data_IF_482158278857
#
_entry.id   IF_482158278857
#
_cell.length_a   1.000
_cell.length_b   1.000
_cell.length_c   1.000
_cell.angle_alpha   90.00
_cell.angle_beta   90.00
_cell.angle_gamma   90.00
#
_symmetry.space_group_name_H-M   'P 1'
#
loop_
_entity.id
_entity.type
_entity.pdbx_description
1 polymer ?
#
# COMPACT_ATOMS: atom_id res chain seq x y z
N UNK A 1 -2.56 12.92 30.45
CA UNK A 1 -3.42 13.45 29.04
C UNK A 1 -2.83 12.55 28.22
N UNK A 2 -3.51 11.30 27.74
CA UNK A 2 -2.92 10.94 26.52
C UNK A 2 -2.75 12.20 24.92
N UNK A 3 -2.12 12.56 24.43
CA UNK A 3 -1.89 13.27 23.48
C UNK A 3 -3.57 13.12 22.56
N UNK A 4 -4.51 13.62 22.89
CA UNK A 4 -5.88 13.41 22.03
C UNK A 4 -5.68 14.74 21.03
N UNK A 5 -5.25 14.23 20.11
CA UNK A 5 -5.21 15.11 18.61
C UNK A 5 -6.59 15.53 18.42
N UNK A 6 -6.65 16.89 18.43
CA UNK A 6 -8.01 17.59 17.58
C UNK A 6 -7.75 16.79 16.16
N UNK A 7 -9.10 16.52 15.66
CA UNK A 7 -9.58 15.88 14.38
C UNK A 7 -10.10 17.01 13.84
N UNK A 8 -9.40 18.13 12.44
CA UNK A 8 -10.34 18.87 11.55
C UNK A 8 -11.51 18.02 10.85
N UNK A 9 -12.48 18.92 11.03
CA UNK A 9 -13.57 18.24 10.10
C UNK A 9 -13.75 18.91 8.59
N UNK A 10 -13.05 19.73 8.40
CA UNK A 10 -13.08 20.64 6.79
C UNK A 10 -11.56 20.48 6.63
N UNK A 11 -11.34 19.59 5.10
CA UNK A 11 -10.31 19.92 4.81
C UNK A 11 -10.49 20.20 3.36
N UNK A 12 -9.75 21.11 3.06
CA UNK A 12 -9.71 22.32 1.99
C UNK A 12 -8.52 22.14 0.94
N UNK A 13 -8.35 22.49 -0.21
CA UNK A 13 -7.26 22.53 -1.01
C UNK A 13 -6.96 24.40 -1.12
N UNK A 14 -5.67 24.63 -0.24
CA UNK A 14 -5.68 25.98 -0.41
C UNK A 14 -3.87 26.13 -1.71
N UNK A 15 -3.71 26.99 -2.28
CA UNK A 15 -2.69 27.50 -3.08
C UNK A 15 -2.39 28.77 -2.81
N UNK A 16 -0.75 29.02 -2.17
CA UNK A 16 -0.31 30.17 -1.84
C UNK A 16 0.91 30.26 -3.15
N UNK A 17 1.41 31.76 -3.04
CA UNK A 17 2.69 32.40 -3.68
C UNK A 17 3.57 31.87 -2.82
N UNK A 18 5.14 31.28 -3.19
CA UNK A 18 5.86 31.36 -2.33
C UNK A 18 7.50 31.26 -3.36
N UNK A 19 8.39 31.68 -2.66
CA UNK A 19 9.40 31.88 -3.33
C UNK A 19 10.02 30.63 -3.62
N UNK A 20 10.55 29.94 -4.47
CA UNK A 20 11.61 29.00 -4.68
C UNK A 20 12.72 29.30 -5.72
N UNK A 21 13.59 28.47 -5.61
CA UNK A 21 15.12 28.50 -6.64
C UNK A 21 14.60 29.48 -7.68
N UNK A 22 13.63 28.58 -8.13
CA UNK A 22 13.56 29.42 -9.47
C UNK A 22 12.34 31.00 -9.64
N UNK A 23 11.93 31.70 -8.73
CA UNK A 23 11.14 33.11 -8.66
C UNK A 23 10.01 31.53 -8.08
N UNK A 24 9.16 32.80 -7.80
CA UNK A 24 7.95 32.85 -7.06
C UNK A 24 6.92 31.37 -7.98
N UNK A 25 6.33 30.34 -7.24
CA UNK A 25 5.66 29.44 -7.85
C UNK A 25 4.15 29.21 -6.46
N UNK A 26 3.65 28.76 -7.39
CA UNK A 26 2.13 28.87 -6.88
C UNK A 26 2.32 26.56 -6.21
N UNK A 27 2.53 26.93 -4.55
CA UNK A 27 1.90 25.54 -4.27
C UNK A 27 0.92 25.17 -3.44
N UNK A 28 0.41 24.39 -3.50
CA UNK A 28 -0.69 23.83 -3.18
C UNK A 28 -0.66 23.09 -1.44
N UNK A 29 -1.53 23.24 -0.92
CA UNK A 29 -1.75 22.67 0.40
C UNK A 29 -2.82 21.83 0.94
N UNK A 30 -2.82 20.68 1.40
CA UNK A 30 -3.92 19.99 2.11
C UNK A 30 -4.27 21.08 3.29
N UNK A 31 -5.28 21.77 4.03
CA UNK A 31 -5.56 22.49 5.16
C UNK A 31 -6.46 21.79 5.79
N UNK A 32 -6.23 21.66 7.05
CA UNK A 32 -7.18 21.44 7.96
C UNK A 32 -7.68 22.39 9.06
N UNK A 33 -9.12 22.56 8.94
CA UNK A 33 -9.76 23.33 9.83
C UNK A 33 -10.07 22.69 11.37
N UNK A 34 -9.65 23.45 12.31
CA UNK A 34 -10.28 23.06 13.71
C UNK A 34 -11.73 23.78 13.98
N UNK A 35 -12.52 22.58 13.93
CA UNK A 35 -13.77 22.34 14.16
C UNK A 35 -13.87 21.95 15.34
N UNK A 36 -14.89 22.67 15.96
CA UNK A 36 -15.39 21.88 17.10
C UNK A 36 -15.99 20.42 17.96
N UNK A 37 -15.73 19.34 18.19
CA UNK A 37 -16.52 18.27 18.24
C UNK A 37 -15.50 16.68 17.87
N UNK A 38 -14.32 16.65 18.22
CA UNK A 38 -13.26 16.41 17.68
C UNK A 38 -13.59 14.49 18.19
N UNK A 39 -13.13 13.83 16.52
CA UNK A 39 -13.58 12.71 16.74
C UNK A 39 -11.65 11.95 16.75
N UNK A 40 -11.18 11.11 17.35
CA UNK A 40 -9.90 10.91 17.80
C UNK A 40 -9.27 9.86 16.65
N UNK A 41 -8.30 10.71 15.98
CA UNK A 41 -7.39 9.82 15.00
C UNK A 41 -6.16 9.95 14.84
N UNK A 42 -5.32 8.54 15.11
CA UNK A 42 -3.75 8.65 15.37
C UNK A 42 -3.64 7.84 14.29
N UNK A 43 -3.05 8.33 13.38
CA UNK A 43 -2.25 7.88 12.26
C UNK A 43 -1.29 6.50 12.26
N UNK A 44 -0.61 6.10 13.47
CA UNK A 44 0.35 5.14 14.30
C UNK A 44 -0.44 4.33 14.32
N UNK A 45 -1.95 4.22 14.56
CA UNK A 45 -2.53 2.88 14.80
C UNK A 45 -3.21 2.45 13.30
N UNK A 46 -3.07 3.39 12.41
CA UNK A 46 -3.71 2.37 10.62
C UNK A 46 -2.30 1.74 10.45
N UNK A 47 -2.41 -0.02 10.50
CA UNK A 47 -1.06 -0.75 10.08
C UNK A 47 -1.03 -0.73 8.68
N UNK A 48 -1.50 -0.42 7.81
CA UNK A 48 -1.56 -0.38 6.19
C UNK A 48 -1.28 1.72 5.41
N UNK A 49 -1.32 2.19 6.69
CA UNK A 49 -0.32 3.61 6.13
C UNK A 49 0.32 3.37 4.90
N UNK A 50 1.16 3.29 5.26
CA UNK A 50 2.30 3.29 4.22
C UNK A 50 1.59 2.95 2.79
N UNK A 51 1.35 1.38 3.13
CA UNK A 51 0.21 0.96 1.53
C UNK A 51 -0.82 2.01 1.01
N UNK A 52 -1.33 2.78 1.72
CA UNK A 52 -2.06 3.88 1.39
C UNK A 52 -1.72 4.79 0.93
N UNK A 53 -0.71 5.00 1.06
CA UNK A 53 0.48 6.55 0.77
C UNK A 53 0.54 6.30 -0.55
N UNK A 54 1.44 4.89 -0.75
CA UNK A 54 2.32 4.26 -1.36
C UNK A 54 1.50 4.46 -3.14
N UNK A 55 0.15 4.29 -2.90
CA UNK A 55 -1.10 4.24 -4.11
C UNK A 55 -1.21 5.34 -4.46
N UNK A 56 -1.05 6.70 -3.65
CA UNK A 56 -1.65 8.54 -4.43
C UNK A 56 -0.75 8.23 -5.28
N UNK A 57 -1.50 8.93 -6.58
CA UNK A 57 -0.64 9.35 -7.48
C UNK A 57 -1.65 10.44 -7.80
N UNK A 58 -2.64 10.98 -7.85
CA UNK A 58 -3.07 12.31 -7.90
C UNK A 58 -3.42 13.44 -6.85
N UNK A 59 -3.53 14.42 -6.88
CA UNK A 59 -3.71 15.80 -6.01
C UNK A 59 -4.82 15.40 -5.40
N UNK A 60 -6.55 14.87 -5.98
CA UNK A 60 -7.86 14.52 -5.19
C UNK A 60 -7.26 13.44 -4.40
N UNK A 61 -6.35 12.03 -4.57
CA UNK A 61 -6.19 11.33 -3.93
C UNK A 61 -5.29 11.48 -2.89
N UNK A 62 -4.46 12.54 -2.77
CA UNK A 62 -3.66 13.32 -1.67
C UNK A 62 -4.70 13.51 -0.89
N UNK A 63 -5.66 14.47 -1.32
CA UNK A 63 -6.86 15.38 -0.10
C UNK A 63 -7.73 13.73 0.48
N UNK A 64 -7.87 13.02 -0.55
CA UNK A 64 -8.73 12.07 0.18
C UNK A 64 -7.91 10.82 1.02
N UNK A 65 -6.45 11.44 1.12
CA UNK A 65 -5.46 10.55 2.39
C UNK A 65 -5.32 11.24 3.13
N UNK A 66 -4.59 12.51 3.04
CA UNK A 66 -5.17 13.14 4.08
C UNK A 66 -6.56 13.46 5.19
N UNK A 67 -7.40 13.69 4.50
CA UNK A 67 -8.76 13.22 5.12
C UNK A 67 -9.57 12.28 6.12
N UNK A 68 -8.68 10.79 5.04
CA UNK A 68 -9.06 10.03 5.84
C UNK A 68 -8.29 9.65 7.42
N UNK A 69 -7.16 10.03 7.14
CA UNK A 69 -5.95 9.25 8.30
C UNK A 69 -5.51 10.73 8.95
N UNK A 70 -5.75 12.00 8.73
CA UNK A 70 -5.80 12.75 9.52
C UNK A 70 -4.78 13.75 9.42
N UNK A 71 -4.22 14.81 9.19
CA UNK A 71 -3.22 16.16 9.49
C UNK A 71 -3.23 15.64 11.02
N UNK A 72 -1.51 16.10 11.25
CA UNK A 72 -1.15 15.94 12.97
C UNK A 72 -0.96 17.45 13.26
N UNK A 73 -1.68 17.91 14.37
CA UNK A 73 -1.99 18.71 14.87
C UNK A 73 -0.86 20.33 14.98
N UNK A 74 0.49 19.86 14.51
CA UNK A 74 1.34 20.77 15.49
C UNK A 74 1.97 21.61 13.55
N UNK A 75 1.01 20.76 12.67
CA UNK A 75 0.75 21.61 11.49
C UNK A 75 -0.04 21.29 10.80
N UNK A 76 -1.17 22.29 10.87
CA UNK A 76 -2.27 22.61 9.73
C UNK A 76 -2.49 22.28 8.47
N UNK A 77 -1.11 22.42 7.80
CA UNK A 77 -1.08 22.16 6.60
C UNK A 77 0.34 21.20 6.16
N UNK A 78 0.03 20.42 4.72
CA UNK A 78 1.00 20.01 4.31
C UNK A 78 1.08 20.01 2.86
N UNK A 79 2.25 19.87 2.02
CA UNK A 79 2.23 20.26 0.72
C UNK A 79 1.69 19.05 -0.45
N UNK A 80 0.83 19.12 -0.85
CA UNK A 80 0.15 18.32 -1.87
C UNK A 80 0.76 17.29 -2.48
N UNK A 81 2.27 18.13 -3.18
CA UNK A 81 3.51 17.44 -3.75
C UNK A 81 4.04 16.96 -2.95
N UNK A 82 4.40 17.15 -1.54
CA UNK A 82 5.08 16.20 -1.01
C UNK A 82 4.32 14.65 -0.78
N UNK A 83 3.24 14.78 -0.47
CA UNK A 83 2.74 13.11 -0.56
C UNK A 83 2.50 12.72 -1.94
N UNK A 84 2.97 13.10 -3.40
CA UNK A 84 3.04 12.92 -4.47
C UNK A 84 4.39 12.11 -4.51
N UNK A 85 5.35 12.96 -4.17
CA UNK A 85 6.80 12.77 -3.88
C UNK A 85 6.73 11.63 -3.15
N UNK A 86 5.83 11.62 -1.86
CA UNK A 86 6.54 10.36 -0.97
C UNK A 86 6.07 9.29 -1.18
N UNK A 87 4.47 9.43 -1.72
CA UNK A 87 4.16 7.71 -3.13
C UNK A 87 5.30 7.24 -3.27
N UNK A 88 5.49 7.95 -4.43
CA UNK A 88 6.32 7.46 -5.67
C UNK A 88 7.80 6.89 -4.78
N UNK A 89 8.08 7.32 -3.92
CA UNK A 89 9.70 6.99 -3.00
C UNK A 89 9.31 5.88 -1.87
N UNK A 90 8.01 5.54 -1.25
CA UNK A 90 7.56 5.03 -0.25
C UNK A 90 7.52 3.22 -1.34
N UNK A 91 7.15 3.82 -2.82
CA UNK A 91 7.34 2.15 -3.35
C UNK A 91 8.83 1.82 -3.82
N UNK A 92 9.27 3.11 -4.10
CA UNK A 92 10.92 2.17 -4.34
C UNK A 92 11.73 2.14 -2.73
N UNK A 93 11.67 1.92 -1.99
CA UNK A 93 11.02 1.78 -0.88
C UNK A 93 10.84 0.21 0.16
N UNK A 94 10.17 0.20 -0.94
CA UNK A 94 9.09 -0.79 0.08
C UNK A 94 9.91 -2.24 -1.67
N UNK A 95 9.78 -1.76 -2.75
CA UNK A 95 10.25 -2.38 -3.23
C UNK A 95 12.28 -2.80 -3.69
N UNK A 96 12.89 -1.64 -3.20
CA UNK A 96 14.17 -2.14 -2.59
C UNK A 96 14.37 -3.40 -1.29
N UNK A 97 13.39 -3.04 -0.55
CA UNK A 97 13.48 -4.13 0.84
C UNK A 97 13.13 -5.39 -0.07
N UNK A 98 11.92 -5.68 -0.37
CA UNK A 98 11.83 -6.68 -1.21
C UNK A 98 12.81 -7.59 -2.29
N UNK A 99 13.35 -6.60 -2.76
CA UNK A 99 14.12 -7.42 -3.53
C UNK A 99 15.35 -7.89 -2.51
N UNK A 100 15.75 -6.89 -1.28
CA UNK A 100 16.73 -7.45 -0.74
C UNK A 100 16.49 -8.79 0.42
N UNK A 101 15.34 -9.15 0.80
CA UNK A 101 14.58 -9.95 1.17
C UNK A 101 14.66 -11.51 0.24
N UNK A 102 14.72 -11.31 -1.16
CA UNK A 102 14.35 -12.33 -1.64
C UNK A 102 16.29 -12.50 -2.34
N UNK A 103 17.43 -11.74 -1.93
CA UNK A 103 18.38 -12.23 -2.77
C UNK A 103 18.73 -11.99 -3.96
N UNK A 104 17.04 -11.00 -4.74
CA UNK A 104 17.53 -10.91 -5.98
C UNK A 104 18.68 -10.37 -6.40
N UNK A 105 19.05 -10.49 -7.55
CA UNK A 105 20.13 -9.45 -8.28
C UNK A 105 19.71 -7.82 -8.18
N UNK A 106 19.98 -7.22 -7.26
CA UNK A 106 19.31 -5.81 -7.10
C UNK A 106 19.09 -5.19 -7.87
N UNK A 107 17.81 -5.08 -8.71
CA UNK A 107 17.17 -4.52 -9.73
C UNK A 107 17.32 -3.13 -9.90
N UNK A 108 18.01 -2.90 -9.69
CA UNK A 108 18.51 -1.11 -9.72
C UNK A 108 18.76 -0.62 -10.80
N UNK A 109 18.24 -1.03 -11.64
CA UNK A 109 18.58 -0.32 -12.95
C UNK A 109 17.95 1.07 -13.44
N UNK A 110 16.92 1.66 -12.48
CA UNK A 110 16.45 2.07 -12.82
C UNK A 110 15.26 3.20 -12.15
N UNK A 111 16.14 3.27 -10.62
CA UNK A 111 15.47 3.89 -9.10
C UNK A 111 16.18 4.78 -8.82
N UNK A 112 16.04 5.93 -8.04
CA UNK A 112 16.70 6.95 -7.45
C UNK A 112 17.03 6.59 -6.52
N UNK A 113 17.13 5.88 -5.81
CA UNK A 113 17.90 5.13 -4.32
C UNK A 113 18.79 3.99 -4.89
N UNK A 114 18.01 3.72 -5.70
CA UNK A 114 19.56 2.78 -6.73
C UNK A 114 20.41 3.19 -7.22
N UNK A 115 20.25 4.78 -7.89
CA UNK A 115 21.58 5.62 -8.25
C UNK A 115 22.30 5.79 -6.95
N UNK A 116 21.76 6.23 -6.00
CA UNK A 116 22.11 6.63 -4.79
C UNK A 116 22.79 5.47 -4.31
N UNK A 117 22.72 3.79 -4.03
CA UNK A 117 23.07 3.13 -3.88
C UNK A 117 24.49 3.02 -4.87
N UNK A 118 24.59 2.80 -6.33
CA UNK A 118 25.59 2.49 -7.20
C UNK A 118 26.41 3.54 -7.05
N UNK A 119 26.45 4.97 -6.96
CA UNK A 119 27.36 5.92 -6.12
C UNK A 119 27.92 5.75 -5.40
N UNK A 120 27.35 4.84 -4.08
CA UNK A 120 28.52 4.62 -2.85
C UNK A 120 28.79 3.66 -2.95
N UNK A 121 28.73 2.40 -3.94
CA UNK A 121 29.49 1.29 -4.50
C UNK A 121 31.05 1.71 -4.68
N UNK A 122 31.11 2.41 -5.49
CA UNK A 122 32.29 3.14 -5.83
C UNK A 122 33.34 3.40 -4.79
N UNK A 123 32.69 3.96 -3.51
CA UNK A 123 33.42 5.18 -2.49
C UNK A 123 34.06 4.13 -1.32
N UNK A 124 32.88 3.04 -1.14
CA UNK A 124 33.15 2.62 0.58
C UNK A 124 33.92 0.63 0.29
N UNK A 125 34.46 0.22 0.76
CA UNK A 125 34.48 -1.56 1.13
C UNK A 125 33.42 -2.14 1.47
N UNK A 126 32.29 -2.14 1.29
CA UNK A 126 30.97 -2.65 1.60
C UNK A 126 30.54 -3.67 0.55
N UNK A 127 29.83 -4.45 0.68
CA UNK A 127 29.04 -5.54 -0.13
C UNK A 127 27.71 -4.79 -0.57
N UNK A 128 26.84 -4.60 -2.49
CA UNK A 128 26.11 -3.58 -2.28
C UNK A 128 24.70 -4.14 -1.46
N UNK A 129 24.66 -5.49 -1.08
CA UNK A 129 23.75 -5.23 -0.17
C UNK A 129 23.50 -4.57 1.10
N UNK A 130 24.78 -4.68 1.91
CA UNK A 130 24.73 -4.14 3.35
C UNK A 130 24.97 -2.22 2.47
N UNK A 131 25.35 -1.78 1.59
CA UNK A 131 25.25 -0.81 0.82
C UNK A 131 23.72 -0.21 0.56
N UNK A 132 22.76 -1.28 -0.55
CA UNK A 132 21.75 -0.90 -0.11
C UNK A 132 20.48 -0.95 1.09
N UNK A 133 21.16 -1.55 2.25
CA UNK A 133 20.77 -1.61 3.61
C UNK A 133 20.48 -0.02 3.94
N UNK A 134 22.08 0.21 3.94
CA UNK A 134 22.43 1.68 4.38
C UNK A 134 21.91 2.76 4.37
N UNK A 135 21.57 2.65 2.45
CA UNK A 135 20.89 3.84 2.13
C UNK A 135 19.74 3.62 1.89
N UNK A 136 18.73 2.72 2.31
CA UNK A 136 17.61 2.44 2.34
C UNK A 136 17.08 3.27 3.91
N UNK A 137 18.18 2.59 5.32
CA UNK A 137 17.83 3.17 6.29
C UNK A 137 18.14 4.69 6.69
N UNK A 138 19.45 4.91 5.89
CA UNK A 138 19.45 6.76 6.13
C UNK A 138 18.21 7.43 5.22
N UNK A 139 17.62 7.19 4.16
CA UNK A 139 16.78 7.39 3.32
C UNK A 139 15.14 7.92 4.13
N UNK A 140 14.63 6.03 5.11
CA UNK A 140 14.04 6.43 6.11
C UNK A 140 14.49 7.33 7.51
N UNK A 141 15.68 7.31 7.99
CA UNK A 141 16.05 8.01 9.09
C UNK A 141 15.97 9.44 8.33
N UNK A 142 16.28 10.02 7.12
CA UNK A 142 16.38 11.27 7.18
C UNK A 142 14.79 12.23 7.10
N UNK A 143 13.58 11.11 6.34
CA UNK A 143 12.24 11.30 7.24
C UNK A 143 11.49 11.52 8.01
N UNK A 144 12.33 10.97 9.42
CA UNK A 144 11.99 10.79 11.07
C UNK A 144 12.43 11.73 11.63
N UNK A 145 12.77 12.43 11.35
CA UNK A 145 13.29 14.00 11.85
C UNK A 145 12.58 14.55 13.34
N UNK A 146 11.54 14.67 12.91
CA UNK A 146 10.34 14.59 14.49
C UNK A 146 9.71 13.73 14.88
N UNK A 147 9.73 12.24 14.31
CA UNK A 147 9.33 11.16 15.22
C UNK A 147 10.17 10.50 15.85
N UNK A 148 9.70 9.87 16.66
CA UNK A 148 10.12 8.73 18.08
C UNK A 148 9.63 8.36 18.70
N UNK A 149 9.91 7.84 19.94
CA UNK A 149 9.20 7.41 20.96
C UNK A 149 9.56 8.31 22.16
N UNK A 150 7.84 8.04 22.92
CA UNK A 150 7.82 8.91 24.48
C UNK A 150 7.10 8.35 25.14
N UNK A 151 7.89 8.08 26.72
CA UNK A 151 6.88 7.12 27.63
C UNK A 151 5.45 8.14 28.30
N UNK A 152 4.68 7.40 28.15
CA UNK A 152 3.32 7.79 28.56
C UNK A 152 2.55 6.64 29.85
N UNK A 153 2.23 6.95 31.01
CA UNK A 153 1.47 5.44 31.50
C UNK A 153 2.21 4.48 31.69
N UNK A 154 3.66 4.04 31.79
CA UNK A 154 4.98 3.38 31.54
C UNK A 154 4.68 2.64 30.28
N UNK A 155 4.14 2.93 29.04
CA UNK A 155 3.46 2.46 27.96
C UNK A 155 4.59 3.32 26.66
N UNK A 156 5.43 2.76 26.32
CA UNK A 156 6.45 3.57 25.20
C UNK A 156 5.28 3.79 23.90
N UNK A 157 5.12 4.96 23.39
CA UNK A 157 4.16 5.13 22.38
C UNK A 157 5.42 6.08 21.44
N UNK A 158 5.10 5.27 19.74
CA UNK A 158 5.63 6.31 18.94
C UNK A 158 4.76 7.77 18.79
N UNK A 159 5.42 8.53 18.98
CA UNK A 159 5.29 10.10 18.06
C UNK A 159 5.89 10.43 16.77
N UNK A 160 4.49 11.29 16.20
CA UNK A 160 5.27 12.05 14.92
C UNK A 160 4.25 13.55 14.60
N UNK A 161 5.26 14.39 14.16
CA UNK A 161 4.69 15.46 14.18
C UNK A 161 3.79 15.59 12.74
N UNK A 162 4.37 14.98 11.74
CA UNK A 162 3.45 14.76 10.45
C UNK A 162 2.72 13.82 10.51
N UNK A 163 1.97 13.75 8.68
CA UNK A 163 1.13 12.60 8.88
C UNK A 163 2.37 11.69 8.05
N UNK A 164 3.22 11.97 7.28
CA UNK A 164 4.52 11.83 6.70
C UNK A 164 5.04 11.15 7.64
N UNK A 165 6.10 11.51 8.49
CA UNK A 165 6.33 10.70 9.71
C UNK A 165 5.73 9.52 10.03
N UNK A 166 4.71 9.99 10.37
CA UNK A 166 3.78 8.38 10.56
C UNK A 166 4.08 7.35 9.88
N UNK A 167 3.93 7.80 8.70
CA UNK A 167 4.01 6.53 7.73
C UNK A 167 5.45 5.87 7.71
N UNK A 168 6.85 6.68 7.21
CA UNK A 168 8.09 6.36 7.41
C UNK A 168 8.12 5.61 8.63
N UNK A 169 7.48 6.04 9.87
CA UNK A 169 7.76 5.02 11.19
C UNK A 169 6.98 3.63 11.09
N UNK A 170 6.11 3.87 10.48
CA UNK A 170 5.49 2.33 9.71
C UNK A 170 6.34 1.33 8.89
N UNK A 171 7.23 2.21 7.93
CA UNK A 171 8.61 1.36 6.95
C UNK A 171 9.34 0.93 7.66
N UNK A 172 9.95 1.63 8.88
CA UNK A 172 11.32 1.62 9.56
C UNK A 172 10.55 0.31 10.77
N UNK A 173 9.46 0.29 11.28
CA UNK A 173 8.84 -1.05 12.01
C UNK A 173 9.05 -2.10 11.33
N UNK A 174 8.57 -2.25 9.84
CA UNK A 174 8.46 -3.36 9.00
C UNK A 174 10.03 -3.87 9.01
N UNK A 175 10.85 -3.07 8.49
CA UNK A 175 12.60 -3.09 8.02
C UNK A 175 12.92 -3.60 9.73
N UNK A 176 12.93 -2.62 10.47
CA UNK A 176 13.81 -3.45 12.12
C UNK A 176 13.20 -4.74 12.38
N UNK A 177 12.03 -5.18 12.12
CA UNK A 177 11.54 -6.38 12.50
C UNK A 177 11.78 -7.78 11.71
N UNK A 178 12.55 -7.06 10.35
CA UNK A 178 12.94 -7.98 9.08
C UNK A 178 11.56 -8.66 8.58
N UNK A 179 10.24 -7.62 8.76
CA UNK A 179 9.18 -8.53 8.49
C UNK A 179 9.26 -8.77 6.94
N UNK A 180 8.40 -10.45 6.57
CA UNK A 180 8.19 -10.18 5.14
C UNK A 180 7.62 -9.64 4.54
N UNK A 181 7.66 -8.96 3.64
CA UNK A 181 6.61 -8.15 2.54
C UNK A 181 6.02 -9.28 1.42
N UNK A 182 4.79 -9.22 1.51
CA UNK A 182 4.29 -9.94 0.20
C UNK A 182 3.52 -8.98 -0.77
N UNK A 183 3.50 -9.73 -2.12
CA UNK A 183 2.86 -9.00 -3.25
C UNK A 183 1.29 -9.53 -3.16
N UNK A 184 0.46 -8.54 -3.25
CA UNK A 184 -1.22 -8.76 -3.54
C UNK A 184 -1.19 -9.24 -4.34
N UNK A 185 -1.82 -10.34 -5.00
CA UNK A 185 -2.19 -10.87 -6.14
C UNK A 185 -3.62 -10.35 -6.66
N UNK A 186 -3.88 -9.17 -6.52
CA UNK A 186 -4.94 -8.40 -7.50
C UNK A 186 -4.21 -6.60 -7.71
N UNK A 187 -3.56 -6.64 -6.85
CA UNK A 187 -3.18 -5.18 -7.34
C UNK A 187 -1.76 -4.65 -7.39
N UNK A 188 -1.02 -6.04 -7.06
CA UNK A 188 0.50 -5.72 -6.69
C UNK A 188 1.45 -5.36 -6.05
N UNK A 189 0.73 -4.19 -4.97
CA UNK A 189 1.17 -3.70 -3.82
C UNK A 189 1.62 -4.28 -2.86
N UNK A 190 2.49 -4.18 -2.52
CA UNK A 190 3.54 -4.74 -1.44
C UNK A 190 2.67 -4.31 0.02
N UNK A 191 2.83 -5.44 1.02
CA UNK A 191 2.37 -5.38 1.99
C UNK A 191 2.83 -6.49 2.66
N UNK A 192 2.80 -6.23 4.42
CA UNK A 192 3.06 -6.84 5.41
C UNK A 192 2.10 -7.83 5.89
N UNK A 193 2.19 -9.23 5.57
CA UNK A 193 0.89 -9.91 6.15
C UNK A 193 0.73 -10.02 7.53
N UNK A 194 -0.85 -10.27 7.65
CA UNK A 194 -1.16 -9.93 9.37
C UNK A 194 -1.07 -11.57 9.58
N UNK A 195 -1.36 -12.77 8.79
CA UNK A 195 -1.71 -14.02 8.80
C UNK A 195 -0.40 -14.99 7.99
N UNK A 196 -0.27 -16.08 8.32
CA UNK A 196 0.07 -17.02 7.08
C UNK A 196 -0.64 -17.32 5.54
N UNK A 197 0.27 -16.95 4.87
CA UNK A 197 -0.75 -17.61 3.47
C UNK A 197 -1.30 -16.06 3.05
N UNK A 198 -1.33 -15.37 3.77
CA UNK A 198 -2.40 -13.76 3.21
C UNK A 198 -2.10 -13.21 1.55
N UNK A 199 -2.56 -13.84 0.73
CA UNK A 199 -2.81 -13.48 -0.49
C UNK A 199 -3.22 -12.06 -0.92
N UNK A 200 -3.53 -11.16 -0.63
CA UNK A 200 -4.24 -10.13 -0.15
C UNK A 200 -4.35 -9.15 0.60
N UNK A 201 -4.52 -8.01 -0.03
CA UNK A 201 -3.79 -6.72 0.66
C UNK A 201 -4.79 -6.94 2.21
N UNK A 202 -4.41 -5.63 2.91
CA UNK A 202 -4.77 -5.44 4.19
C UNK A 202 -6.24 -4.99 4.06
N UNK A 203 -7.84 -5.52 4.71
CA UNK A 203 -8.64 -5.04 5.10
C UNK A 203 -8.71 -3.77 4.99
N UNK A 204 -9.57 -2.71 4.86
CA UNK A 204 -9.69 -1.37 5.95
C UNK A 204 -10.49 -1.84 7.16
N UNK A 205 -10.41 -0.87 7.84
CA UNK A 205 -10.81 -0.70 9.14
C UNK A 205 -12.35 -0.81 9.50
N UNK A 206 -12.53 -2.11 10.40
CA UNK A 206 -13.43 -2.55 10.58
C UNK A 206 -14.09 -4.12 9.43
N UNK A 207 -13.51 -3.87 8.51
CA UNK A 207 -13.45 -4.81 7.47
C UNK A 207 -12.67 -5.95 7.35
N UNK A 208 -13.70 -7.38 7.43
CA UNK A 208 -13.17 -8.67 7.16
C UNK A 208 -12.62 -9.18 6.55
N UNK A 209 -12.79 -8.85 5.35
CA UNK A 209 -12.27 -8.98 3.74
C UNK A 209 -11.29 -7.88 2.93
N UNK A 210 -10.63 -7.91 2.13
CA UNK A 210 -9.94 -6.68 1.46
C UNK A 210 -10.65 -6.55 0.17
N UNK A 211 -10.97 -5.26 0.12
CA UNK A 211 -11.33 -5.02 -1.40
C UNK A 211 -10.81 -5.54 -2.83
N UNK A 212 -9.82 -6.01 -2.53
CA UNK A 212 -8.89 -6.85 -3.83
C UNK A 212 -9.27 -8.15 -3.51
N UNK A 213 -9.45 -8.48 -2.33
CA UNK A 213 -9.58 -10.72 -2.37
C UNK A 213 -11.44 -10.34 -2.80
N UNK A 214 -12.40 -9.69 -2.52
CA UNK A 214 -13.70 -9.31 -2.82
C UNK A 214 -13.59 -8.92 -4.42
N UNK A 215 -12.74 -8.49 -5.28
CA UNK A 215 -13.08 -8.17 -6.68
C UNK A 215 -12.13 -9.40 -7.46
N UNK A 216 -11.39 -10.41 -6.49
CA UNK A 216 -10.70 -11.31 -7.06
C UNK A 216 -11.83 -12.23 -7.28
N UNK A 217 -12.78 -12.39 -5.71
CA UNK A 217 -13.36 -13.23 -6.30
C UNK A 217 -14.72 -13.33 -7.04
N UNK A 218 -15.21 -12.29 -7.32
CA UNK A 218 -16.01 -11.90 -8.23
C UNK A 218 -15.56 -11.86 -9.44
N UNK A 219 -14.52 -11.85 -10.15
CA UNK A 219 -13.77 -11.93 -11.41
C UNK A 219 -13.57 -13.85 -11.51
N UNK A 220 -13.24 -14.38 -10.72
CA UNK A 220 -13.24 -15.60 -10.36
C UNK A 220 -14.58 -16.39 -10.51
N UNK A 221 -15.53 -15.64 -9.67
CA UNK A 221 -16.90 -16.44 -10.17
C UNK A 221 -17.32 -16.46 -11.51
N UNK A 222 -17.27 -15.13 -12.25
CA UNK A 222 -18.00 -14.35 -13.35
C UNK A 222 -17.11 -15.36 -14.62
N UNK A 223 -15.67 -15.78 -14.70
CA UNK A 223 -15.13 -16.79 -15.58
C UNK A 223 -15.64 -17.82 -14.63
N UNK A 224 -16.38 -18.63 -13.94
CA UNK A 224 -16.31 -20.03 -13.53
C UNK A 224 -18.03 -19.93 -14.16
N UNK A 225 -18.99 -18.59 -14.33
CA UNK A 225 -20.30 -18.83 -14.60
C UNK A 225 -20.00 -18.95 -16.47
N UNK A 226 -19.08 -18.16 -16.86
CA UNK A 226 -18.62 -18.23 -18.20
C UNK A 226 -18.24 -19.35 -18.76
N UNK A 227 -17.50 -20.30 -18.26
CA UNK A 227 -17.21 -21.45 -18.54
C UNK A 227 -18.33 -22.60 -18.50
N UNK A 228 -19.59 -22.06 -17.30
CA UNK A 228 -20.87 -22.99 -17.37
C UNK A 228 -21.78 -22.68 -18.48
N UNK A 229 -21.96 -21.66 -18.88
CA UNK A 229 -22.33 -21.03 -19.91
C UNK A 229 -21.47 -21.39 -21.24
N UNK A 230 -20.85 -21.58 -21.28
CA UNK A 230 -20.13 -22.46 -22.63
C UNK A 230 -20.21 -23.45 -22.41
N UNK A 231 -20.07 -24.50 -21.17
CA UNK A 231 -20.74 -25.66 -21.34
C UNK A 231 -21.89 -26.58 -21.95
N UNK A 232 -23.11 -25.51 -21.38
CA UNK A 232 -24.31 -25.78 -21.39
C UNK A 232 -24.58 -25.51 -23.27
N UNK A 233 -24.26 -24.31 -23.75
CA UNK A 233 -24.69 -23.92 -25.04
C UNK A 233 -23.72 -25.33 -25.58
N UNK A 234 -22.53 -26.21 -25.65
CA UNK A 234 -22.24 -27.19 -26.33
C UNK A 234 -22.85 -27.98 -25.79
N UNK A 235 -23.25 -28.61 -25.09
CA UNK A 235 -24.24 -29.50 -24.42
C UNK A 235 -25.31 -29.90 -25.70
N UNK A 236 -26.18 -28.01 -25.21
CA UNK A 236 -27.23 -27.96 -26.13
C UNK A 236 -27.40 -28.27 -27.33
N UNK A 237 -25.93 -27.89 -27.89
CA UNK A 237 -25.83 -28.23 -29.67
C UNK A 237 -25.24 -29.99 -29.74
N UNK A 238 -25.00 -30.32 -28.58
CA UNK A 238 -24.76 -32.20 -28.71
C UNK A 238 -23.87 -32.76 -29.04
N UNK A 239 -22.87 -31.51 -28.73
CA UNK A 239 -21.31 -32.15 -28.37
C UNK A 239 -20.97 -33.45 -27.80
N UNK A 240 -19.90 -34.24 -28.10
CA UNK A 240 -19.50 -35.21 -27.03
C UNK A 240 -18.54 -34.44 -26.01
N UNK A 241 -18.88 -35.42 -24.95
CA UNK A 241 -18.28 -34.86 -23.85
C UNK A 241 -16.90 -34.75 -23.86
N UNK A 242 -15.84 -35.13 -24.96
CA UNK A 242 -14.77 -34.88 -24.95
C UNK A 242 -14.36 -33.45 -25.74
N UNK A 243 -15.50 -33.51 -26.55
CA UNK A 243 -15.73 -32.31 -27.55
C UNK A 243 -15.65 -30.72 -26.66
N UNK A 244 -16.30 -31.10 -25.62
CA UNK A 244 -16.32 -29.76 -24.72
C UNK A 244 -15.37 -29.55 -23.17
N UNK A 245 -14.86 -30.78 -23.07
CA UNK A 245 -13.76 -30.82 -22.15
C UNK A 245 -12.38 -30.19 -23.23
N UNK A 246 -12.18 -30.74 -24.57
CA UNK A 246 -11.17 -29.97 -25.51
C UNK A 246 -11.35 -28.41 -25.54
N UNK A 247 -12.64 -27.88 -25.58
CA UNK A 247 -13.21 -26.70 -25.97
C UNK A 247 -13.12 -25.17 -24.41
N UNK A 248 -13.02 -26.40 -23.55
CA UNK A 248 -13.12 -25.52 -22.33
C UNK A 248 -11.90 -26.13 -21.50
N UNK A 249 -11.02 -26.51 -21.68
CA UNK A 249 -10.09 -27.00 -21.17
C UNK A 249 -10.06 -27.56 -19.85
N UNK A 250 -11.05 -28.13 -19.68
CA UNK A 250 -11.66 -28.54 -17.91
C UNK A 250 -11.14 -29.47 -17.66
N UNK A 251 -10.86 -30.43 -16.82
CA UNK A 251 -10.09 -31.46 -16.39
C UNK A 251 -11.73 -31.99 -16.00
N UNK A 252 -11.64 -33.64 -16.49
CA UNK A 252 -12.68 -34.67 -15.94
C UNK A 252 -13.26 -34.69 -15.07
N UNK A 253 -12.54 -34.50 -13.95
CA UNK A 253 -13.36 -34.15 -12.44
C UNK A 253 -13.99 -33.08 -12.18
N UNK A 254 -13.45 -31.54 -13.21
CA UNK A 254 -14.51 -30.93 -12.40
C UNK A 254 -15.35 -30.94 -13.70
N UNK A 255 -15.46 -31.57 -14.70
CA UNK A 255 -16.79 -31.83 -15.55
C UNK A 255 -17.54 -32.52 -15.04
N UNK A 256 -17.25 -34.08 -14.08
CA UNK A 256 -18.43 -34.54 -13.44
C UNK A 256 -18.92 -33.63 -12.21
N UNK A 257 -18.10 -32.59 -11.94
CA UNK A 257 -18.87 -31.93 -10.91
C UNK A 257 -19.57 -30.68 -11.16
N UNK A 258 -19.68 -30.31 -12.09
CA UNK A 258 -20.40 -29.33 -13.38
C UNK A 258 -21.96 -29.76 -13.70
N UNK A 259 -21.67 -31.11 -14.31
CA UNK A 259 -22.73 -32.39 -14.85
C UNK A 259 -23.36 -32.45 -13.70
N UNK A 260 -23.12 -33.32 -12.48
CA UNK A 260 -23.58 -33.68 -11.35
C UNK A 260 -24.58 -32.73 -10.90
N UNK A 261 -24.15 -30.96 -10.90
CA UNK A 261 -25.01 -30.57 -10.50
C UNK A 261 -26.41 -29.72 -11.52
N UNK A 262 -26.07 -30.30 -12.80
CA UNK A 262 -26.71 -30.21 -13.44
C UNK A 262 -28.09 -31.06 -13.89
N UNK A 263 -27.56 -32.91 -13.61
CA UNK A 263 -28.70 -33.73 -13.22
C UNK A 263 -29.24 -33.82 -11.76
N UNK A 264 -29.16 -32.31 -11.28
CA UNK A 264 -29.64 -32.83 -10.30
C UNK A 264 -31.08 -31.66 -10.08
N UNK A 265 -30.94 -30.92 -10.91
CA UNK A 265 -31.34 -29.64 -11.43
C UNK A 265 -32.75 -29.73 -12.81
N UNK A 266 -32.41 -30.98 -13.14
CA UNK A 266 -33.64 -31.67 -14.20
C UNK A 266 -34.89 -32.59 -13.45
#
# INVERSE_FOLDING_TARGET
MIFTWPVYQEYHFDSQWEEGADGLQQVEYIRADILSGHKEIRPVEYPALYLKLSKVATKEESLDFGHRYGLLTNKTEERVNDFLSHAHELRECLELYEALQNNDSLGIENNKLGELVKARIFAEEMSPEEMAKKALAEHISGRLKGAGYRMYNLKLLPFCNTLLEAVYLKVAEIIDKEAELVRCKECGSLFKPVRAGQQFCLPGTGKGRSPCQNRYAVRKWREEEQVKDKVYSLWEEGKLLDEIMQATGLSAEKMQSLLGNICKEV
#
